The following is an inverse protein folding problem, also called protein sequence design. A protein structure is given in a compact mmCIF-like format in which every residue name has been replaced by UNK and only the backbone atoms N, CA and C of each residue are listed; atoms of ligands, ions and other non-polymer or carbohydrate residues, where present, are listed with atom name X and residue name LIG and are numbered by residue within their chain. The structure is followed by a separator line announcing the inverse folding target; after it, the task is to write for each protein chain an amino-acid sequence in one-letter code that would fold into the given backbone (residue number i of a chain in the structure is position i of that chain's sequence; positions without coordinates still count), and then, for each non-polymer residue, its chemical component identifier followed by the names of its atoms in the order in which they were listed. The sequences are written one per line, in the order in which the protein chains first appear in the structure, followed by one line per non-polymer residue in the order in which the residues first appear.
data_IF_583125098935
#
_entry.id   IF_583125098935
#
_cell.length_a   1.000
_cell.length_b   1.000
_cell.length_c   1.000
_cell.angle_alpha   90.00
_cell.angle_beta   90.00
_cell.angle_gamma   90.00
#
_symmetry.space_group_name_H-M   'P 1'
#
loop_
_entity.id
_entity.type
_entity.pdbx_description
1 polymer ?
#
# COMPACT_ATOMS: atom_id res chain seq x y z
N UNK A 1 -4.52 50.54 27.22
CA UNK A 1 -3.72 48.82 27.43
C UNK A 1 -4.16 48.89 26.18
N UNK A 2 -3.70 48.40 25.07
CA UNK A 2 -4.12 48.67 23.67
C UNK A 2 -4.12 46.98 23.59
N UNK A 3 -5.05 46.14 23.53
CA UNK A 3 -4.50 44.61 23.27
C UNK A 3 -3.61 44.72 21.38
N UNK A 4 -2.79 43.91 21.32
CA UNK A 4 -2.42 43.51 19.95
C UNK A 4 -3.55 43.25 19.13
N UNK A 5 -3.89 43.76 18.04
CA UNK A 5 -5.11 43.53 16.70
C UNK A 5 -4.19 42.49 16.36
N UNK A 6 -4.91 41.40 16.93
CA UNK A 6 -4.55 40.04 15.77
C UNK A 6 -5.09 40.64 14.20
N UNK A 7 -3.81 40.71 13.12
CA UNK A 7 -4.78 41.46 12.13
C UNK A 7 -5.53 40.02 11.30
N UNK A 8 -6.33 40.35 10.43
CA UNK A 8 -7.14 39.15 9.85
C UNK A 8 -6.43 37.87 9.46
N UNK A 9 -5.01 38.49 8.70
CA UNK A 9 -4.13 38.03 7.80
C UNK A 9 -3.56 37.03 8.65
N UNK A 10 -3.37 37.21 9.87
CA UNK A 10 -2.91 36.04 10.90
C UNK A 10 -3.92 35.34 11.46
N UNK A 11 -4.92 35.60 11.46
CA UNK A 11 -6.60 34.78 11.61
C UNK A 11 -6.36 33.83 10.50
N UNK A 12 -6.42 34.14 9.26
CA UNK A 12 -6.28 33.54 8.21
C UNK A 12 -5.29 32.47 7.57
N UNK A 13 -3.47 33.04 7.96
CA UNK A 13 -2.91 31.83 8.20
C UNK A 13 -2.86 31.07 8.84
N UNK A 14 -3.27 31.31 10.11
CA UNK A 14 -3.89 29.81 11.29
C UNK A 14 -5.07 29.26 10.54
N UNK A 15 -5.55 29.39 10.10
CA UNK A 15 -7.27 28.92 9.43
C UNK A 15 -6.74 27.47 8.41
N UNK A 16 -5.50 28.53 7.55
CA UNK A 16 -5.11 27.89 6.51
C UNK A 16 -4.39 26.39 6.83
N UNK A 17 -3.42 26.50 7.93
CA UNK A 17 -2.47 25.60 8.98
C UNK A 17 -3.74 24.69 9.40
N UNK A 18 -4.63 25.21 9.79
CA UNK A 18 -5.38 23.77 9.97
C UNK A 18 -5.81 23.22 9.16
N UNK A 19 -6.22 23.79 8.44
CA UNK A 19 -6.68 23.02 7.14
C UNK A 19 -5.78 22.33 6.45
N UNK A 20 -4.64 22.20 6.64
CA UNK A 20 -3.72 21.21 6.07
C UNK A 20 -3.13 20.40 6.93
N UNK A 21 -3.34 20.42 8.31
CA UNK A 21 -2.99 19.43 9.04
C UNK A 21 -4.08 18.65 9.46
N UNK A 22 -5.39 19.06 9.09
CA UNK A 22 -6.53 18.33 9.24
C UNK A 22 -6.73 17.46 8.01
N UNK A 23 -6.17 18.06 6.88
CA UNK A 23 -6.06 17.01 5.76
C UNK A 23 -4.77 15.90 5.82
N UNK A 24 -3.30 16.23 6.07
CA UNK A 24 -2.45 15.30 6.69
C UNK A 24 -2.99 14.25 7.51
N UNK A 25 -3.84 14.60 8.63
CA UNK A 25 -4.49 13.84 9.90
C UNK A 25 -5.34 13.14 9.12
N UNK A 26 -6.14 13.30 8.32
CA UNK A 26 -7.51 12.29 7.64
C UNK A 26 -8.55 13.04 8.62
N UNK A 27 -8.84 14.28 9.09
CA UNK A 27 -9.51 14.55 10.19
C UNK A 27 -10.47 15.94 9.47
N UNK A 28 -11.68 16.15 9.81
CA UNK A 28 -12.37 17.26 9.82
C UNK A 28 -11.30 18.75 10.83
N UNK A 29 -11.32 19.92 9.62
CA UNK A 29 -10.78 21.25 10.43
C UNK A 29 -11.98 21.22 11.16
N UNK A 30 -11.57 22.10 12.35
CA UNK A 30 -12.31 22.52 13.38
C UNK A 30 -12.25 23.85 14.24
N UNK A 31 -13.62 24.67 14.19
CA UNK A 31 -12.93 26.19 14.64
C UNK A 31 -11.79 26.08 16.02
N UNK A 32 -11.86 25.09 16.83
CA UNK A 32 -11.78 24.87 18.23
C UNK A 32 -10.28 24.49 17.99
N UNK A 33 -9.58 23.79 16.95
CA UNK A 33 -8.59 23.76 17.00
C UNK A 33 -7.89 25.20 16.25
N UNK A 34 -8.49 25.94 15.13
CA UNK A 34 -7.98 27.66 15.36
C UNK A 34 -7.69 28.18 16.57
N UNK A 35 -8.56 28.20 16.97
CA UNK A 35 -8.54 28.87 18.71
C UNK A 35 -7.56 28.44 19.85
N UNK A 36 -7.57 27.27 19.30
CA UNK A 36 -6.04 26.36 20.29
C UNK A 36 -5.26 26.63 19.55
N UNK A 37 -4.92 27.16 18.19
CA UNK A 37 -3.44 27.44 17.75
C UNK A 37 -2.84 29.10 18.29
N UNK A 38 -4.23 30.12 18.33
CA UNK A 38 -4.39 31.15 18.36
C UNK A 38 -4.11 31.58 19.65
N UNK A 39 -4.38 30.34 20.71
CA UNK A 39 -4.92 30.73 22.06
C UNK A 39 -5.64 32.11 22.32
N UNK A 40 -6.87 31.89 21.73
CA UNK A 40 -7.58 33.09 21.86
C UNK A 40 -9.06 32.42 22.31
N UNK A 41 -9.74 32.93 23.30
CA UNK A 41 -11.36 33.03 24.24
C UNK A 41 -11.94 32.42 22.53
N UNK A 42 -12.82 31.54 23.03
CA UNK A 42 -13.74 31.27 21.93
C UNK A 42 -14.70 32.45 21.62
N UNK A 43 -15.25 33.29 22.49
CA UNK A 43 -16.65 34.34 22.74
C UNK A 43 -15.48 35.70 22.02
N UNK A 44 -14.47 35.76 22.00
CA UNK A 44 -13.51 36.61 21.58
C UNK A 44 -13.17 36.37 20.19
N UNK A 45 -12.98 34.91 19.67
CA UNK A 45 -12.86 35.29 18.48
C UNK A 45 -14.03 35.13 17.56
N UNK A 46 -15.53 34.78 18.21
CA UNK A 46 -16.58 34.97 17.45
C UNK A 46 -17.37 36.51 17.24
N UNK A 47 -16.94 37.27 18.13
CA UNK A 47 -17.21 38.76 18.03
C UNK A 47 -16.24 39.12 17.61
N UNK A 48 -14.83 38.90 17.07
CA UNK A 48 -13.88 39.88 16.36
C UNK A 48 -14.11 39.44 15.07
N UNK A 49 -14.25 38.11 14.67
CA UNK A 49 -13.68 37.43 13.12
C UNK A 49 -15.08 37.00 12.76
N UNK A 50 -16.28 37.09 12.76
CA UNK A 50 -17.75 36.70 12.46
C UNK A 50 -17.64 36.39 10.92
N UNK A 51 -16.84 37.42 9.98
CA UNK A 51 -16.72 36.90 8.70
C UNK A 51 -15.59 35.95 8.17
N UNK A 52 -14.38 35.80 9.02
CA UNK A 52 -13.42 34.75 8.74
C UNK A 52 -14.89 33.30 9.18
N UNK A 53 -14.89 33.35 10.21
CA UNK A 53 -15.72 32.24 10.25
C UNK A 53 -16.93 31.69 9.71
N UNK A 54 -17.28 32.27 9.09
CA UNK A 54 -18.20 32.14 8.17
C UNK A 54 -18.24 31.45 6.81
N UNK A 55 -16.44 32.29 6.35
CA UNK A 55 -16.07 31.59 5.52
C UNK A 55 -15.56 30.00 5.63
N UNK A 56 -14.61 29.67 7.15
CA UNK A 56 -14.20 29.28 7.47
C UNK A 56 -15.16 27.89 6.97
N UNK A 57 -16.20 27.87 7.89
CA UNK A 57 -17.32 27.15 7.91
C UNK A 57 -17.77 27.08 6.13
N UNK A 58 -18.41 27.62 5.35
CA UNK A 58 -18.70 26.99 4.51
C UNK A 58 -17.47 26.19 3.33
N UNK A 59 -16.08 26.72 3.62
CA UNK A 59 -14.97 25.84 2.80
C UNK A 59 -14.76 24.30 3.62
N UNK A 60 -14.81 24.63 4.77
CA UNK A 60 -15.20 23.58 5.94
C UNK A 60 -16.55 22.45 5.39
N UNK A 61 -17.56 22.80 4.97
CA UNK A 61 -18.68 22.12 4.74
C UNK A 61 -18.45 21.82 3.42
N UNK A 62 -18.02 22.99 2.33
CA UNK A 62 -17.49 22.44 0.55
C UNK A 62 -16.45 21.35 0.95
N UNK A 63 -15.75 21.31 2.01
CA UNK A 63 -15.01 19.93 2.03
C UNK A 63 -15.47 18.94 2.03
N UNK A 64 -16.15 19.03 3.59
CA UNK A 64 -17.47 17.81 3.66
C UNK A 64 -17.82 17.34 2.79
N UNK A 65 -18.65 18.13 1.49
CA UNK A 65 -19.69 18.02 0.81
C UNK A 65 -19.39 17.68 -0.63
N UNK A 66 -17.79 18.22 -0.53
CA UNK A 66 -17.05 17.50 -1.96
C UNK A 66 -17.25 16.01 -1.63
N UNK A 67 -17.58 15.18 -3.09
CA UNK A 67 -17.42 13.83 -3.03
C UNK A 67 -15.48 13.98 -2.35
N UNK A 68 -15.25 13.80 -1.57
CA UNK A 68 -14.08 12.79 -1.15
C UNK A 68 -14.28 11.78 -1.14
N UNK A 69 -14.24 10.77 -1.56
CA UNK A 69 -13.89 9.59 -1.41
C UNK A 69 -13.99 9.17 0.34
N UNK A 70 -14.29 8.07 0.14
CA UNK A 70 -15.36 7.39 1.79
C UNK A 70 -13.94 6.94 2.40
N UNK A 71 -13.81 7.76 3.35
CA UNK A 71 -12.32 7.46 4.48
C UNK A 71 -12.83 5.84 4.36
N UNK A 72 -12.09 5.17 3.49
CA UNK A 72 -12.51 3.03 3.61
C UNK A 72 -11.09 2.88 3.81
N UNK A 73 -10.49 3.48 4.37
CA UNK A 73 -9.10 2.73 5.49
C UNK A 73 -9.62 1.44 6.02
N UNK A 74 -10.51 1.81 6.80
CA UNK A 74 -10.88 0.03 7.43
C UNK A 74 -11.32 -0.80 6.48
N UNK A 75 -12.06 -0.34 4.84
CA UNK A 75 -12.58 -1.17 4.38
C UNK A 75 -11.86 -1.85 3.40
N UNK A 76 -11.22 -0.61 2.72
CA UNK A 76 -9.69 -0.56 1.94
C UNK A 76 -8.85 -1.78 2.04
N UNK A 77 -8.25 -1.14 3.70
CA UNK A 77 -7.62 -2.57 4.68
C UNK A 77 -7.99 -4.04 4.49
N UNK A 78 -9.31 -3.83 4.91
CA UNK A 78 -9.80 -5.61 5.02
C UNK A 78 -9.44 -5.64 3.77
N UNK A 79 -9.57 -5.21 2.61
CA UNK A 79 -9.81 -5.67 0.81
C UNK A 79 -8.31 -6.11 0.43
N UNK A 80 -7.81 -5.15 1.12
CA UNK A 80 -6.06 -5.07 1.08
C UNK A 80 -5.33 -6.29 1.64
N UNK A 81 -5.79 -7.12 2.72
CA UNK A 81 -5.52 -7.87 3.78
C UNK A 81 -5.96 -9.21 3.08
N UNK A 82 -6.97 -9.38 2.66
CA UNK A 82 -8.02 -10.05 2.07
C UNK A 82 -7.12 -10.65 0.32
N UNK A 83 -6.60 -9.99 0.07
CA UNK A 83 -5.96 -9.97 -1.12
C UNK A 83 -4.85 -10.05 -0.57
N UNK A 84 -3.85 -9.85 -0.51
CA UNK A 84 -2.51 -10.43 0.43
C UNK A 84 -2.60 -12.04 0.96
N UNK A 85 -4.08 -11.70 1.75
CA UNK A 85 -3.77 -13.47 1.82
C UNK A 85 -4.19 -14.30 0.95
N UNK A 86 -4.62 -14.38 -0.03
CA UNK A 86 -5.22 -14.61 -1.17
C UNK A 86 -4.01 -14.77 -2.22
N UNK A 87 -3.21 -13.71 -2.50
CA UNK A 87 -1.89 -14.20 -3.28
C UNK A 87 -0.86 -14.79 -2.71
N UNK A 88 -0.44 -14.92 -1.10
CA UNK A 88 -0.03 -15.82 -0.52
C UNK A 88 -0.46 -17.17 -0.51
N UNK A 89 -1.52 -17.83 -0.64
CA UNK A 89 -2.27 -19.07 -0.46
C UNK A 89 -1.98 -19.29 -2.54
N UNK A 90 -2.18 -18.37 -2.75
CA UNK A 90 -1.59 -18.79 -4.74
C UNK A 90 0.01 -19.02 -4.82
N UNK A 91 0.93 -18.01 -4.01
CA UNK A 91 2.04 -18.27 -3.81
C UNK A 91 2.41 -19.71 -3.52
N UNK A 92 2.31 -20.48 -2.56
CA UNK A 92 1.84 -21.82 -1.67
C UNK A 92 1.48 -22.76 -2.86
N UNK A 93 0.14 -22.85 -3.33
CA UNK A 93 -0.30 -23.71 -4.40
C UNK A 93 0.80 -23.62 -5.48
N UNK A 94 1.49 -22.33 -6.18
CA UNK A 94 2.61 -22.75 -7.05
C UNK A 94 3.45 -23.15 -6.78
N UNK A 95 4.14 -23.21 -5.61
CA UNK A 95 5.49 -23.62 -5.28
C UNK A 95 5.29 -25.21 -5.27
N UNK A 96 4.16 -25.51 -4.67
CA UNK A 96 3.10 -26.83 -4.42
C UNK A 96 3.67 -27.41 -6.20
N UNK A 97 2.90 -27.18 -7.16
CA UNK A 97 2.92 -27.51 -8.25
C UNK A 97 4.26 -27.62 -8.59
N UNK A 98 5.28 -26.31 -8.91
CA UNK A 98 6.28 -26.49 -9.18
C UNK A 98 7.26 -27.35 -8.75
N UNK A 99 7.06 -28.02 -7.05
CA UNK A 99 7.90 -28.73 -6.39
C UNK A 99 7.48 -30.21 -7.34
N UNK A 100 5.87 -30.49 -7.41
CA UNK A 100 5.42 -32.05 -8.26
C UNK A 100 6.02 -31.50 -9.70
N UNK A 101 6.45 -30.96 -10.35
CA UNK A 101 6.81 -30.67 -11.39
C UNK A 101 8.43 -31.18 -11.93
N UNK A 102 8.64 -30.83 -10.83
CA UNK A 102 9.99 -30.82 -10.45
C UNK A 102 10.68 -32.38 -10.33
N UNK A 103 9.85 -33.21 -9.31
CA UNK A 103 9.67 -34.49 -9.36
C UNK A 103 9.30 -35.07 -10.42
N UNK A 104 8.53 -34.90 -10.84
CA UNK A 104 8.14 -35.49 -12.43
C UNK A 104 8.95 -35.67 -13.28
N UNK A 105 9.99 -34.32 -13.33
CA UNK A 105 11.17 -34.04 -14.48
C UNK A 105 12.11 -35.01 -14.08
N UNK A 106 12.74 -35.02 -12.62
CA UNK A 106 13.45 -36.20 -12.35
C UNK A 106 13.43 -37.16 -12.65
N UNK A 107 11.78 -38.20 -12.09
CA UNK A 107 12.22 -39.42 -12.51
C UNK A 107 11.70 -39.53 -13.85
N UNK A 108 10.88 -39.01 -14.92
CA UNK A 108 11.50 -38.93 -16.27
C UNK A 108 12.61 -38.73 -16.90
N UNK A 109 14.10 -38.25 -16.32
CA UNK A 109 15.09 -38.14 -16.42
C UNK A 109 16.15 -39.81 -16.10
N UNK A 110 15.79 -40.05 -14.81
CA UNK A 110 16.17 -41.66 -14.55
C UNK A 110 15.62 -42.71 -15.38
N UNK A 111 13.87 -42.76 -15.55
CA UNK A 111 13.54 -43.74 -16.91
C UNK A 111 14.04 -43.15 -18.21
N UNK A 112 14.41 -42.24 -18.34
CA UNK A 112 15.31 -42.11 -19.77
C UNK A 112 16.11 -42.45 -19.53
N UNK A 113 17.37 -42.88 -18.43
CA UNK A 113 18.67 -42.90 -18.81
C UNK A 113 18.79 -44.71 -18.47
N UNK A 114 18.18 -45.15 -18.09
CA UNK A 114 17.40 -46.60 -17.32
C UNK A 114 17.05 -47.72 -19.19
N UNK A 115 16.41 -46.91 -19.21
CA UNK A 115 15.87 -46.96 -20.92
C UNK A 115 17.16 -47.01 -21.77
N UNK A 116 17.60 -45.93 -21.96
CA UNK A 116 19.14 -46.00 -22.51
C UNK A 116 19.87 -47.37 -22.29
N UNK A 117 20.12 -47.19 -20.61
CA UNK A 117 21.19 -47.87 -20.78
C UNK A 117 20.48 -49.57 -21.06
N UNK A 118 19.37 -50.25 -20.80
CA UNK A 118 18.62 -51.58 -21.31
C UNK A 118 18.73 -51.59 -22.95
N UNK A 119 18.50 -50.27 -23.83
CA UNK A 119 18.62 -50.54 -25.23
C UNK A 119 20.22 -50.71 -25.72
N UNK A 120 21.11 -50.22 -24.84
CA UNK A 120 23.02 -50.22 -25.05
C UNK A 120 22.96 -51.37 -24.39
N UNK A 121 22.43 -51.72 -24.04
CA UNK A 121 22.90 -53.18 -23.50
C UNK A 121 22.53 -54.69 -24.39
N UNK A 122 21.08 -54.32 -24.99
CA UNK A 122 20.47 -55.20 -26.14
C UNK A 122 20.94 -54.89 -27.53
N UNK A 123 21.37 -53.89 -27.84
CA UNK A 123 21.98 -53.45 -28.93
C UNK A 123 23.45 -53.76 -29.46
N UNK A 124 23.89 -53.97 -28.37
CA UNK A 124 26.10 -54.12 -28.48
C UNK A 124 26.43 -52.84 -28.85
N UNK A 125 25.82 -51.80 -29.42
CA UNK A 125 26.34 -50.35 -29.59
C UNK A 125 27.19 -50.05 -28.38
N UNK A 126 28.04 -50.42 -28.60
CA UNK A 126 29.98 -49.92 -27.92
C UNK A 126 29.79 -48.68 -28.09
N UNK A 127 29.60 -47.31 -27.21
CA UNK A 127 29.86 -45.85 -27.22
C UNK A 127 31.37 -45.75 -27.48
N UNK A 128 31.24 -45.04 -29.10
CA UNK A 128 32.19 -45.05 -29.69
C UNK A 128 33.28 -43.51 -29.00
N UNK A 129 32.26 -43.03 -27.72
CA UNK A 129 33.09 -41.99 -26.73
C UNK A 129 33.92 -42.28 -25.84
N UNK A 130 33.58 -43.48 -25.16
CA UNK A 130 34.45 -44.23 -24.18
C UNK A 130 35.47 -44.58 -24.87
N UNK A 131 35.26 -45.08 -25.86
CA UNK A 131 36.70 -46.10 -26.50
C UNK A 131 37.85 -44.82 -27.17
N UNK A 132 37.04 -43.84 -27.32
CA UNK A 132 37.91 -42.31 -27.54
C UNK A 132 38.90 -41.69 -26.84
N UNK A 133 38.48 -42.09 -25.33
CA UNK A 133 39.40 -41.29 -24.03
C UNK A 133 40.58 -42.05 -23.58
N UNK A 134 39.69 -43.57 -24.40
CA UNK A 134 40.75 -44.59 -23.86
C UNK A 134 42.47 -44.66 -24.32
N UNK A 135 42.62 -43.82 -25.55
CA UNK A 135 43.49 -44.00 -26.54
C UNK A 135 44.52 -43.16 -26.58
N UNK A 136 44.11 -42.72 -25.73
CA UNK A 136 45.12 -40.80 -25.41
C UNK A 136 45.98 -41.48 -23.60
#
# INVERSE_FOLDING_TARGET
MTRPTLTDDEVQLAMDLVFREAQEAGRHPTITAVEKRLDIKHATFYRNYPHLIATFKERADALRNAPCEPASDSEQKKTSEDTIAGLRREVTQLRRTVAIYAEALRQLTLDYEEMRCQVQQSSQVTDLSAHRSRRH
#
